data_IF_427494260888
#
_entry.id   IF_427494260888
#
_cell.length_a   1.000
_cell.length_b   1.000
_cell.length_c   1.000
_cell.angle_alpha   90.00
_cell.angle_beta   90.00
_cell.angle_gamma   90.00
#
_symmetry.space_group_name_H-M   'P 1'
#
loop_
_entity.id
_entity.type
_entity.pdbx_description
1 polymer ?
#
# COMPACT_ATOMS: atom_id res chain seq x y z
N UNK A 1 -2.43 27.71 5.13
CA UNK A 1 -2.95 27.54 3.85
C UNK A 1 -1.74 26.72 2.73
N UNK A 2 -1.42 25.59 3.56
CA UNK A 2 -0.84 24.45 3.00
C UNK A 2 -2.37 23.33 2.56
N UNK A 3 -3.21 23.07 3.53
CA UNK A 3 -3.81 21.75 3.47
C UNK A 3 -4.89 22.23 2.08
N UNK A 4 -5.34 23.02 1.13
CA UNK A 4 -6.06 23.21 0.26
C UNK A 4 -5.66 22.87 -0.82
N UNK A 5 -4.15 23.21 -1.19
CA UNK A 5 -3.40 22.73 -2.28
C UNK A 5 -3.04 21.41 -2.67
N UNK A 6 -3.59 20.10 -1.70
CA UNK A 6 -3.58 18.64 -1.95
C UNK A 6 -4.93 18.07 -3.00
N UNK A 7 -5.84 18.59 -3.22
CA UNK A 7 -7.28 18.33 -4.16
C UNK A 7 -6.60 18.27 -5.07
N UNK A 8 -6.44 19.07 -6.11
CA UNK A 8 -6.17 18.84 -7.40
C UNK A 8 -4.69 18.39 -7.68
N UNK A 9 -3.90 17.49 -6.95
CA UNK A 9 -2.51 17.44 -6.87
C UNK A 9 -2.50 15.50 -7.39
N UNK A 10 -4.13 14.75 -6.67
CA UNK A 10 -3.87 13.64 -7.23
C UNK A 10 -4.77 12.67 -8.66
N UNK A 11 -4.67 14.01 -9.55
CA UNK A 11 -5.07 13.50 -11.32
C UNK A 11 -3.67 12.52 -11.69
N UNK A 12 -2.59 12.24 -10.81
CA UNK A 12 -1.31 12.21 -11.01
C UNK A 12 -0.65 10.32 -10.90
N UNK A 13 -1.57 9.49 -11.42
CA UNK A 13 -0.74 8.11 -11.33
C UNK A 13 -1.57 7.60 -13.06
N UNK A 14 -0.64 7.85 -14.13
CA UNK A 14 -1.01 7.75 -15.45
C UNK A 14 -0.97 6.55 -16.04
N UNK A 15 -1.69 5.60 -15.24
CA UNK A 15 -2.64 4.64 -15.33
C UNK A 15 -3.83 4.48 -15.06
N UNK A 16 -4.27 5.06 -14.20
CA UNK A 16 -5.73 5.08 -13.27
C UNK A 16 -6.52 6.00 -14.62
N UNK A 17 -6.50 7.52 -15.24
CA UNK A 17 -7.20 7.94 -15.83
C UNK A 17 -7.77 7.46 -16.88
N UNK A 18 -6.59 6.91 -17.91
CA UNK A 18 -7.40 6.16 -19.09
C UNK A 18 -8.43 5.30 -19.11
N UNK A 19 -8.10 4.23 -18.06
CA UNK A 19 -9.30 3.50 -17.80
C UNK A 19 -10.84 4.09 -17.41
N UNK A 20 -10.41 4.87 -16.58
CA UNK A 20 -11.62 5.77 -16.30
C UNK A 20 -12.55 6.54 -17.23
N UNK A 21 -11.38 7.16 -17.96
CA UNK A 21 -11.70 7.55 -19.29
C UNK A 21 -12.60 7.40 -20.00
N UNK A 22 -12.56 5.81 -20.39
CA UNK A 22 -13.26 5.46 -21.20
C UNK A 22 -14.23 4.27 -20.84
N UNK A 23 -13.95 3.89 -19.44
CA UNK A 23 -15.20 3.21 -18.99
C UNK A 23 -16.16 3.56 -17.89
N UNK A 24 -17.41 3.94 -18.67
CA UNK A 24 -18.20 4.09 -17.16
C UNK A 24 -18.10 3.07 -16.38
N UNK A 25 -18.72 3.94 -15.07
CA UNK A 25 -18.53 3.06 -13.90
C UNK A 25 -18.81 1.93 -13.37
N UNK A 26 -19.86 1.46 -14.46
CA UNK A 26 -20.48 -0.09 -14.32
C UNK A 26 -19.26 -1.20 -15.00
N UNK A 27 -18.32 -0.32 -16.27
CA UNK A 27 -17.44 -1.45 -16.82
C UNK A 27 -15.85 -1.21 -16.07
N UNK A 28 -16.36 -0.01 -15.28
CA UNK A 28 -14.60 -0.14 -14.14
C UNK A 28 -14.71 -1.16 -13.07
N UNK A 29 -16.28 -1.18 -12.65
CA UNK A 29 -16.69 -2.45 -11.69
C UNK A 29 -16.31 -3.81 -12.04
N UNK A 30 -16.27 -3.83 -13.91
CA UNK A 30 -15.83 -5.09 -14.22
C UNK A 30 -14.56 -5.25 -14.35
N UNK A 31 -13.49 -4.14 -14.56
CA UNK A 31 -12.56 -4.28 -14.65
C UNK A 31 -11.57 -4.22 -13.91
N UNK A 32 -12.32 -3.88 -12.38
CA UNK A 32 -11.72 -4.20 -11.30
C UNK A 32 -11.35 -5.30 -10.48
N UNK A 33 -12.69 -6.25 -10.74
CA UNK A 33 -12.81 -7.34 -10.88
C UNK A 33 -11.75 -8.81 -11.58
N UNK A 34 -11.82 -8.49 -12.53
CA UNK A 34 -10.78 -8.66 -13.90
C UNK A 34 -9.24 -8.74 -13.33
N UNK A 35 -9.06 -7.32 -13.01
CA UNK A 35 -7.35 -6.98 -12.06
C UNK A 35 -7.28 -8.11 -10.74
N UNK A 36 -8.27 -7.63 -10.00
CA UNK A 36 -8.19 -9.07 -8.74
C UNK A 36 -8.27 -10.18 -9.15
N UNK A 37 -8.76 -10.79 -9.98
CA UNK A 37 -8.86 -12.33 -10.58
C UNK A 37 -7.02 -12.30 -11.29
N UNK A 38 -7.00 -11.29 -11.80
CA UNK A 38 -5.51 -11.62 -12.51
C UNK A 38 -4.07 -11.58 -11.52
N UNK A 39 -4.57 -10.16 -10.58
CA UNK A 39 -3.68 -10.56 -9.47
C UNK A 39 -3.76 -11.61 -8.74
N UNK A 40 -4.68 -12.78 -8.61
CA UNK A 40 -4.98 -13.65 -7.86
C UNK A 40 -4.12 -14.71 -8.81
N UNK A 41 -4.31 -14.83 -9.48
CA UNK A 41 -3.92 -15.58 -10.89
C UNK A 41 -2.45 -16.13 -11.18
N UNK A 42 -1.29 -14.66 -11.39
CA UNK A 42 -0.66 -14.91 -11.23
C UNK A 42 0.36 -15.01 -9.66
N UNK A 43 -0.39 -14.89 -8.59
CA UNK A 43 0.35 -15.23 -7.35
C UNK A 43 0.14 -16.84 -7.37
N UNK A 44 -0.93 -16.93 -7.44
CA UNK A 44 -1.35 -18.56 -7.62
C UNK A 44 -0.10 -19.35 -8.70
N UNK A 45 0.01 -18.65 -10.02
CA UNK A 45 0.96 -19.33 -10.84
C UNK A 45 2.48 -19.16 -10.00
N UNK A 46 3.21 -18.39 -9.66
CA UNK A 46 4.26 -18.12 -8.61
C UNK A 46 4.25 -18.72 -7.50
N UNK A 47 2.99 -19.17 -6.92
CA UNK A 47 3.18 -19.84 -5.56
C UNK A 47 3.25 -21.75 -6.01
N UNK A 48 2.58 -21.97 -7.29
CA UNK A 48 2.93 -23.12 -7.76
C UNK A 48 4.12 -23.23 -8.22
N UNK A 49 4.84 -21.96 -9.20
CA UNK A 49 6.32 -22.60 -9.86
C UNK A 49 7.51 -22.18 -8.88
N UNK A 50 7.21 -23.40 -7.67
CA UNK A 50 8.86 -24.30 -7.18
C UNK A 50 9.71 -24.36 -8.42
N UNK A 51 9.85 -23.95 -9.43
CA UNK A 51 10.87 -24.14 -10.24
C UNK A 51 11.82 -23.26 -10.92
N UNK A 52 13.01 -24.29 -10.27
CA UNK A 52 14.65 -23.46 -10.54
C UNK A 52 14.93 -22.15 -11.88
N UNK A 53 13.66 -21.93 -12.01
CA UNK A 53 14.02 -21.05 -13.71
C UNK A 53 14.08 -19.17 -13.04
N UNK A 54 14.87 -18.79 -12.42
CA UNK A 54 15.46 -17.39 -12.75
C UNK A 54 14.80 -16.79 -11.54
N UNK A 55 15.67 -15.18 -11.38
CA UNK A 55 15.96 -14.68 -10.32
C UNK A 55 14.93 -13.68 -10.76
N UNK A 56 13.86 -13.42 -11.99
CA UNK A 56 13.04 -12.40 -12.17
C UNK A 56 11.77 -13.18 -11.71
N UNK A 57 11.33 -14.23 -11.36
CA UNK A 57 10.22 -14.77 -10.69
C UNK A 57 10.19 -13.24 -8.76
N UNK A 58 11.15 -13.75 -8.22
CA UNK A 58 11.48 -12.68 -6.94
C UNK A 58 11.22 -11.41 -7.22
N UNK A 59 11.98 -10.98 -8.22
CA UNK A 59 11.58 -9.45 -9.19
C UNK A 59 9.76 -9.46 -8.88
N UNK A 60 9.62 -10.16 -9.38
CA UNK A 60 7.73 -10.14 -9.62
C UNK A 60 7.08 -10.13 -8.59
N UNK A 61 7.28 -10.84 -7.21
CA UNK A 61 6.83 -10.75 -6.22
C UNK A 61 7.35 -9.53 -5.50
N UNK A 62 7.66 -8.58 -6.21
CA UNK A 62 8.04 -7.31 -6.42
C UNK A 62 7.61 -6.37 -6.95
N UNK A 63 6.86 -6.64 -8.16
CA UNK A 63 6.67 -6.58 -9.13
C UNK A 63 5.10 -5.51 -8.67
N UNK A 64 4.90 -4.67 -8.99
CA UNK A 64 3.35 -3.73 -9.14
C UNK A 64 1.84 -4.94 -9.32
N UNK A 65 2.51 -5.88 -10.21
CA UNK A 65 1.52 -6.15 -10.47
C UNK A 65 0.49 -7.60 -9.78
N UNK A 66 1.72 -8.09 -8.62
CA UNK A 66 0.79 -8.85 -7.72
C UNK A 66 0.31 -7.92 -6.57
N UNK A 67 0.08 -6.35 -6.52
CA UNK A 67 -0.32 -5.84 -5.72
C UNK A 67 -1.61 -5.05 -6.23
N UNK A 68 -1.96 -5.41 -7.62
CA UNK A 68 -2.98 -4.51 -8.43
C UNK A 68 -4.32 -4.61 -7.46
N UNK A 69 -4.74 -5.67 -6.65
CA UNK A 69 -5.96 -5.93 -6.18
C UNK A 69 -6.02 -5.03 -5.10
N UNK A 70 -5.00 -4.53 -4.05
CA UNK A 70 -5.36 -3.22 -3.25
C UNK A 70 -5.73 -2.10 -4.17
N UNK A 71 -5.36 -1.68 -5.16
CA UNK A 71 -5.92 -0.60 -6.27
C UNK A 71 -7.00 -0.54 -6.44
N UNK A 72 -7.13 -2.13 -7.45
CA UNK A 72 -8.78 -2.30 -7.67
C UNK A 72 -9.62 -2.09 -6.85
N UNK A 73 -9.67 -2.67 -5.66
CA UNK A 73 -10.75 -2.95 -4.82
C UNK A 73 -10.54 -1.87 -4.08
N UNK A 74 -9.98 -0.63 -3.62
CA UNK A 74 -10.34 0.71 -3.61
C UNK A 74 -10.81 1.64 -4.61
N UNK A 75 -10.67 1.23 -5.78
CA UNK A 75 -10.73 2.25 -7.34
C UNK A 75 -12.96 1.18 -7.32
N UNK A 76 -12.97 -0.18 -7.23
CA UNK A 76 -13.94 -0.71 -7.11
C UNK A 76 -15.30 0.11 -6.20
N UNK A 77 -14.50 0.33 -4.67
CA UNK A 77 -15.38 1.16 -3.74
C UNK A 77 -15.96 2.86 -4.34
N UNK A 78 -14.67 3.03 -5.07
CA UNK A 78 -14.59 4.76 -5.26
C UNK A 78 -16.16 4.38 -6.59
N UNK A 79 -16.16 3.47 -7.60
CA UNK A 79 -16.54 2.94 -8.43
C UNK A 79 -18.38 2.52 -7.88
N UNK A 80 -18.57 2.28 -6.93
CA UNK A 80 -19.64 1.89 -5.96
C UNK A 80 -20.52 2.95 -5.83
N UNK A 81 -19.98 3.77 -4.86
CA UNK A 81 -20.33 4.98 -4.74
C UNK A 81 -20.95 6.02 -5.81
N UNK A 82 -20.38 6.37 -6.80
CA UNK A 82 -20.64 6.51 -8.29
C UNK A 82 -21.90 6.20 -9.01
N UNK A 83 -21.73 4.51 -8.56
CA UNK A 83 -23.10 4.24 -9.39
C UNK A 83 -24.18 3.94 -8.29
N UNK A 84 -24.19 4.72 -7.16
CA UNK A 84 -25.59 5.07 -6.81
C UNK A 84 -25.77 4.10 -5.49
N UNK A 85 -24.72 3.42 -4.93
CA UNK A 85 -24.53 2.22 -3.66
C UNK A 85 -24.37 3.13 -2.52
N UNK A 86 -25.01 3.50 -1.48
CA UNK A 86 -25.53 4.04 -0.21
C UNK A 86 -23.95 3.77 0.56
N UNK A 87 -23.17 4.83 1.09
CA UNK A 87 -22.15 4.77 1.55
C UNK A 87 -22.57 3.99 2.89
N UNK A 88 -23.69 4.00 3.66
CA UNK A 88 -24.27 3.66 4.70
C UNK A 88 -24.16 1.81 4.24
N UNK A 89 -24.67 0.94 3.51
CA UNK A 89 -24.40 0.04 2.86
C UNK A 89 -23.07 -0.56 2.76
N UNK A 90 -22.45 0.12 2.19
CA UNK A 90 -20.77 -0.08 2.21
C UNK A 90 -20.11 -0.40 3.75
N UNK A 91 -20.22 0.66 5.09
CA UNK A 91 -20.02 0.80 6.06
C UNK A 91 -20.34 -0.89 6.30
N UNK A 92 -21.45 -1.27 6.45
CA UNK A 92 -22.36 -2.33 7.04
C UNK A 92 -21.30 -3.56 6.47
N UNK A 93 -21.26 -3.75 5.32
CA UNK A 93 -20.67 -4.63 4.15
C UNK A 93 -18.95 -5.03 5.06
N UNK A 94 -18.18 -3.45 5.20
CA UNK A 94 -16.54 -3.23 5.57
C UNK A 94 -16.97 -3.63 7.20
N UNK A 95 -18.28 -3.78 8.09
CA UNK A 95 -18.06 -3.87 9.43
C UNK A 95 -18.16 -5.94 8.96
N UNK A 96 -18.64 -6.71 8.61
CA UNK A 96 -18.22 -7.91 8.22
C UNK A 96 -17.49 -8.34 7.72
N UNK A 97 -16.93 -8.11 7.17
CA UNK A 97 -15.28 -8.01 6.31
C UNK A 97 -13.99 -7.74 7.18
N UNK A 98 -13.98 -6.27 8.35
CA UNK A 98 -12.93 -6.21 8.71
C UNK A 98 -12.76 -7.76 10.03
N UNK A 99 -13.33 -7.63 10.66
CA UNK A 99 -13.13 -8.98 12.12
C UNK A 99 -12.73 -10.14 11.53
N UNK A 100 -13.43 -10.90 10.36
CA UNK A 100 -12.57 -11.94 9.77
C UNK A 100 -11.16 -11.67 9.58
N UNK A 101 -10.89 -10.97 8.48
CA UNK A 101 -9.69 -10.36 7.56
C UNK A 101 -8.53 -9.73 9.16
N UNK A 102 -9.41 -9.00 9.91
CA UNK A 102 -8.14 -8.76 11.07
C UNK A 102 -7.61 -10.19 11.93
N UNK A 103 -8.84 -11.08 12.27
CA UNK A 103 -8.32 -12.17 12.86
C UNK A 103 -7.38 -13.30 12.18
N UNK A 104 -7.99 -13.32 10.53
CA UNK A 104 -7.04 -13.83 9.60
C UNK A 104 -5.51 -13.37 9.73
N UNK A 105 -5.43 -12.01 9.58
CA UNK A 105 -3.88 -11.43 9.28
C UNK A 105 -3.43 -11.56 10.85
N UNK A 106 -4.11 -11.77 12.34
CA UNK A 106 -3.35 -12.52 12.96
C UNK A 106 -2.95 -13.60 13.17
N UNK A 107 -3.68 -14.46 12.77
CA UNK A 107 -3.32 -16.15 12.66
C UNK A 107 -2.09 -16.00 11.58
N UNK A 108 -2.17 -15.42 10.34
CA UNK A 108 -1.04 -15.26 9.48
C UNK A 108 0.23 -14.70 10.05
N UNK A 109 0.11 -14.44 11.10
CA UNK A 109 1.56 -13.49 11.66
C UNK A 109 2.30 -14.38 12.76
N UNK A 110 1.17 -15.27 13.27
CA UNK A 110 1.61 -16.37 14.31
C UNK A 110 2.42 -17.64 13.50
N UNK A 111 1.70 -17.75 12.09
CA UNK A 111 2.83 -18.68 11.55
C UNK A 111 4.14 -18.40 11.58
N UNK A 112 5.09 -19.57 11.75
CA UNK A 112 6.15 -19.20 12.29
C UNK A 112 6.97 -19.48 10.36
N UNK A 113 7.66 -18.32 9.92
CA UNK A 113 8.41 -18.03 8.73
C UNK A 113 9.56 -19.61 8.11
N UNK A 114 9.78 -19.88 9.32
CA UNK A 114 10.11 -21.35 9.05
C UNK A 114 9.82 -22.53 8.53
N UNK A 115 8.19 -22.56 8.44
CA UNK A 115 7.59 -23.18 7.77
C UNK A 115 7.37 -23.28 6.09
N UNK A 116 8.06 -22.39 5.56
CA UNK A 116 8.42 -21.73 3.95
C UNK A 116 6.81 -22.32 3.48
N UNK A 117 5.69 -21.98 3.93
CA UNK A 117 3.94 -22.19 2.89
C UNK A 117 3.99 -21.01 2.19
N UNK A 118 3.77 -22.04 0.50
CA UNK A 118 3.74 -20.66 -0.55
C UNK A 118 2.16 -20.43 -0.10
N UNK A 119 1.79 -20.93 0.11
CA UNK A 119 0.32 -20.26 0.32
C UNK A 119 0.07 -18.96 1.20
N UNK A 120 1.13 -18.76 2.20
CA UNK A 120 1.12 -17.56 3.11
C UNK A 120 0.73 -16.62 2.19
N UNK A 121 2.22 -16.16 1.34
CA UNK A 121 1.97 -15.03 0.60
C UNK A 121 0.90 -14.75 -0.38
N UNK A 122 0.01 -15.87 -0.56
CA UNK A 122 -0.72 -15.34 -1.51
C UNK A 122 -2.28 -15.21 -0.85
N UNK A 123 -2.41 -15.87 0.19
CA UNK A 123 -3.58 -15.44 0.99
C UNK A 123 -3.39 -13.92 1.75
N UNK A 124 -1.84 -14.23 2.09
CA UNK A 124 -2.00 -13.39 3.02
C UNK A 124 -2.03 -11.60 2.42
N UNK A 125 -1.71 -11.06 0.91
CA UNK A 125 -1.72 -10.25 0.26
C UNK A 125 -3.04 -9.86 0.31
N UNK A 126 -3.86 -11.10 -0.19
CA UNK A 126 -5.13 -10.70 -0.56
C UNK A 126 -5.97 -10.18 0.76
N UNK A 127 -5.68 -10.89 1.94
CA UNK A 127 -6.21 -10.40 3.11
C UNK A 127 -6.11 -8.89 3.92
N UNK A 128 -4.53 -8.50 3.54
CA UNK A 128 -3.95 -7.45 3.63
C UNK A 128 -4.81 -6.39 2.89
N UNK A 129 -4.72 -6.65 1.23
CA UNK A 129 -6.23 -5.61 0.24
C UNK A 129 -7.21 -5.72 0.76
N UNK A 130 -7.95 -6.30 1.95
CA UNK A 130 -9.03 -6.79 1.82
C UNK A 130 -9.58 -5.70 3.03
N UNK A 131 -8.55 -6.20 4.17
CA UNK A 131 -8.76 -5.72 5.34
C UNK A 131 -8.58 -3.95 5.02
N UNK A 132 -7.91 -3.70 4.50
CA UNK A 132 -7.27 -2.10 4.40
C UNK A 132 -8.46 -1.58 3.39
N UNK A 133 -9.05 -2.18 2.43
CA UNK A 133 -10.05 -1.64 2.02
C UNK A 133 -11.39 -1.57 2.75
N UNK A 134 -11.49 -2.48 3.62
CA UNK A 134 -12.62 -2.40 4.80
C UNK A 134 -12.36 -1.02 5.72
N UNK A 135 -11.05 -0.53 5.73
CA UNK A 135 -10.79 0.17 6.70
C UNK A 135 -10.66 1.60 5.82
N UNK A 136 -10.54 1.63 4.83
CA UNK A 136 -11.21 2.87 3.71
C UNK A 136 -12.27 3.03 3.83
N UNK A 137 -13.07 2.47 3.59
CA UNK A 137 -14.85 2.58 3.72
C UNK A 137 -14.83 3.03 5.44
N UNK A 138 -14.67 2.35 6.21
CA UNK A 138 -14.46 3.33 7.54
C UNK A 138 -14.07 4.76 7.65
N UNK A 139 -12.93 4.99 7.30
CA UNK A 139 -12.48 6.19 7.13
C UNK A 139 -12.98 7.24 6.25
N UNK A 140 -13.77 6.60 4.99
CA UNK A 140 -14.86 7.54 4.03
C UNK A 140 -16.31 7.75 4.94
N UNK A 141 -16.79 6.78 5.68
CA UNK A 141 -17.79 6.83 5.68
C UNK A 141 -17.83 7.48 7.79
N UNK A 142 -17.30 7.92 7.90
CA UNK A 142 -16.95 8.15 9.56
C UNK A 142 -17.63 9.41 9.71
N UNK A 143 -18.18 9.59 10.70
CA UNK A 143 -18.76 10.58 11.07
C UNK A 143 -17.88 11.91 11.44
N UNK A 144 -18.46 13.06 10.91
CA UNK A 144 -18.04 14.44 11.25
C UNK A 144 -17.26 14.51 12.40
N UNK A 145 -17.32 13.78 13.48
CA UNK A 145 -17.09 13.96 15.05
C UNK A 145 -16.67 12.72 15.55
N UNK A 146 -16.36 11.50 14.52
CA UNK A 146 -15.91 10.58 14.73
C UNK A 146 -14.37 10.17 15.19
N UNK A 147 -14.03 9.64 16.74
CA UNK A 147 -12.73 9.59 16.78
C UNK A 147 -11.73 8.81 15.25
N UNK A 148 -12.48 8.02 14.95
CA UNK A 148 -11.45 7.76 13.43
C UNK A 148 -11.47 8.56 12.66
N UNK A 149 -12.25 9.34 12.37
CA UNK A 149 -11.79 10.28 11.46
C UNK A 149 -10.51 11.21 12.05
N UNK A 150 -10.64 11.81 12.94
CA UNK A 150 -9.42 12.70 13.59
C UNK A 150 -8.66 12.05 13.45
N UNK A 151 -8.07 10.46 13.84
CA UNK A 151 -6.88 9.76 13.53
C UNK A 151 -6.73 9.91 12.23
N UNK A 152 -7.06 9.28 11.26
CA UNK A 152 -7.43 9.69 9.77
C UNK A 152 -6.33 10.72 9.22
N UNK A 153 -7.00 11.67 9.66
CA UNK A 153 -6.52 13.33 9.50
C UNK A 153 -5.78 13.87 10.15
N UNK A 154 -4.97 12.81 11.16
CA UNK A 154 -3.70 13.40 11.91
C UNK A 154 -2.74 13.68 11.27
N UNK A 155 -1.90 14.90 11.20
CA UNK A 155 -0.94 15.42 10.29
C UNK A 155 0.37 14.39 10.42
N UNK A 156 0.29 13.94 11.11
CA UNK A 156 1.45 12.87 10.87
C UNK A 156 1.41 11.42 10.06
N UNK A 157 0.33 10.95 9.98
CA UNK A 157 -0.24 9.83 8.99
C UNK A 157 0.07 10.59 7.56
N UNK A 158 -0.49 11.85 7.46
CA UNK A 158 -0.03 12.47 5.98
C UNK A 158 1.73 12.76 5.47
N UNK A 159 2.10 13.01 6.52
CA UNK A 159 3.61 12.88 6.59
C UNK A 159 4.10 11.86 6.29
N UNK A 160 4.23 10.56 6.69
CA UNK A 160 4.43 9.27 6.92
C UNK A 160 4.01 8.93 5.73
N UNK A 161 2.82 9.10 5.13
CA UNK A 161 2.18 8.75 3.80
C UNK A 161 3.01 9.66 2.62
N UNK A 162 3.75 10.25 2.80
CA UNK A 162 4.61 11.48 1.86
C UNK A 162 5.80 10.86 1.73
N UNK A 163 6.47 10.27 2.99
CA UNK A 163 7.73 9.38 2.53
C UNK A 163 7.37 7.73 1.93
N UNK A 164 6.15 7.25 2.43
CA UNK A 164 6.09 5.97 2.17
C UNK A 164 6.33 5.28 0.94
N UNK A 165 6.25 5.96 -0.13
CA UNK A 165 6.64 5.23 -1.47
C UNK A 165 8.31 5.13 -1.52
N UNK A 166 8.85 6.50 -0.86
CA UNK A 166 10.67 6.55 -0.91
C UNK A 166 10.83 5.44 0.06
N UNK A 167 10.51 5.12 1.26
CA UNK A 167 10.93 4.48 2.19
C UNK A 167 10.30 2.53 1.64
N UNK A 168 9.19 2.54 0.54
CA UNK A 168 8.72 1.20 -0.05
C UNK A 168 10.12 0.87 -0.86
N UNK A 169 10.75 1.92 -1.39
CA UNK A 169 12.40 1.42 -2.43
C UNK A 169 13.11 1.49 -1.64
N UNK A 170 13.99 2.48 -0.73
CA UNK A 170 15.08 2.54 -0.12
C UNK A 170 14.87 1.36 0.91
N UNK A 171 13.64 1.00 1.42
CA UNK A 171 14.51 0.09 2.78
C UNK A 171 14.80 -1.62 1.61
N UNK A 172 14.28 -1.50 0.66
CA UNK A 172 14.63 -2.93 -0.16
C UNK A 172 15.90 -2.78 -0.85
N UNK A 173 16.30 -1.21 -1.09
CA UNK A 173 17.67 -1.32 -1.81
C UNK A 173 18.45 -1.80 -0.42
N UNK A 174 18.65 -0.70 0.56
CA UNK A 174 19.69 -0.65 1.50
C UNK A 174 19.46 -2.31 2.62
N UNK A 175 18.27 -2.91 2.26
CA UNK A 175 18.26 -4.29 2.75
C UNK A 175 19.54 -5.42 3.11
N UNK A 176 20.18 -5.37 1.56
CA UNK A 176 21.20 -6.49 1.63
C UNK A 176 22.45 -5.70 2.27
N UNK A 177 22.47 -4.05 2.75
CA UNK A 177 24.00 -3.84 3.12
C UNK A 177 23.41 -3.53 4.35
N UNK A 178 22.64 -3.25 5.12
CA UNK A 178 21.99 -2.71 6.45
C UNK A 178 22.42 -4.44 7.27
N UNK A 179 21.97 -5.43 6.45
CA UNK A 179 21.97 -6.78 7.34
C UNK A 179 23.24 -7.16 6.75
N UNK A 180 23.94 -6.96 6.30
CA UNK A 180 25.97 -7.22 6.37
C UNK A 180 26.00 -6.06 7.17
N UNK A 181 25.99 -4.77 7.64
CA UNK A 181 26.81 -4.07 8.27
C UNK A 181 26.20 -3.84 9.90
N UNK A 182 24.74 -4.18 9.92
CA UNK A 182 24.93 -4.30 11.18
C UNK A 182 23.94 -5.27 11.53
N UNK A 183 24.38 -6.10 12.56
CA UNK A 183 23.74 -7.61 12.61
C UNK A 183 22.90 -7.55 13.96
N UNK A 184 21.88 -8.19 14.52
CA UNK A 184 21.38 -8.49 15.95
C UNK A 184 22.48 -8.61 17.04
N UNK A 185 22.68 -9.28 16.62
CA UNK A 185 24.59 -9.91 17.24
C UNK A 185 25.22 -8.87 18.12
N UNK A 186 25.81 -7.88 17.32
CA UNK A 186 26.23 -6.84 17.49
C UNK A 186 25.81 -6.00 18.27
N UNK A 187 24.55 -5.90 18.49
CA UNK A 187 23.43 -5.02 19.22
C UNK A 187 23.52 -5.63 20.55
N UNK A 188 23.32 -7.30 20.41
CA UNK A 188 22.71 -7.54 21.58
C UNK A 188 23.86 -7.95 22.55
N UNK A 189 25.18 -7.52 22.00
CA UNK A 189 26.28 -7.55 22.87
C UNK A 189 26.26 -6.45 23.62
N UNK A 190 25.85 -4.89 23.33
CA UNK A 190 25.87 -3.96 24.54
C UNK A 190 24.39 -3.86 25.21
N UNK A 191 23.11 -4.77 24.52
CA UNK A 191 22.06 -4.72 25.50
C UNK A 191 21.55 -6.19 26.04
N UNK A 192 22.63 -7.42 26.05
CA UNK A 192 22.28 -7.96 27.21
C UNK A 192 20.71 -8.93 26.83
N UNK A 193 19.30 -8.19 26.61
CA UNK A 193 18.63 -8.20 26.30
C UNK A 193 18.36 -8.71 24.49
N UNK A 194 17.82 -9.99 24.21
CA UNK A 194 17.93 -10.26 22.88
C UNK A 194 16.80 -9.46 22.43
N UNK A 195 15.61 -9.54 22.83
CA UNK A 195 14.02 -8.62 22.64
C UNK A 195 14.17 -7.35 22.34
N UNK A 196 14.90 -6.88 23.60
CA UNK A 196 15.73 -5.12 23.29
C UNK A 196 16.33 -5.04 21.96
N UNK A 197 17.31 -5.99 21.80
CA UNK A 197 18.38 -5.96 20.76
C UNK A 197 17.77 -6.24 19.23
N UNK A 198 16.75 -7.00 19.04
CA UNK A 198 15.96 -6.89 18.04
C UNK A 198 15.05 -5.94 17.51
N UNK A 199 14.75 -5.26 18.66
CA UNK A 199 13.76 -3.95 18.62
C UNK A 199 14.95 -2.77 17.95
N UNK A 200 16.16 -2.34 19.03
CA UNK A 200 16.66 -1.98 18.50
C UNK A 200 17.30 -1.76 17.10
N UNK A 201 17.60 -3.05 16.62
CA UNK A 201 18.06 -3.40 15.40
C UNK A 201 17.10 -2.78 13.95
N UNK A 202 15.58 -3.08 14.38
CA UNK A 202 14.67 -2.47 13.39
C UNK A 202 14.66 -1.33 13.87
N UNK A 203 14.14 -0.55 14.15
CA UNK A 203 14.59 0.77 14.98
C UNK A 203 15.63 1.27 13.86
N UNK A 204 16.63 1.03 14.19
CA UNK A 204 18.13 1.75 13.26
C UNK A 204 17.62 1.27 12.16
N UNK A 205 17.60 0.12 11.85
CA UNK A 205 17.01 -0.48 9.96
C UNK A 205 15.85 0.66 9.41
N UNK A 206 15.03 0.70 9.82
CA UNK A 206 13.99 1.52 9.78
C UNK A 206 13.85 2.97 9.71
N UNK A 207 14.90 3.67 10.94
CA UNK A 207 15.26 4.61 11.05
C UNK A 207 16.20 5.52 9.58
N UNK A 208 17.48 4.47 9.26
CA UNK A 208 18.39 4.56 8.17
C UNK A 208 17.38 5.16 6.99
N UNK A 209 16.48 3.78 6.41
CA UNK A 209 15.70 3.76 5.49
C UNK A 209 14.80 4.99 5.15
N UNK A 210 13.90 5.57 6.72
CA UNK A 210 13.20 6.51 6.78
C UNK A 210 14.29 8.01 6.52
N UNK A 211 15.43 8.14 7.00
CA UNK A 211 15.97 9.04 6.32
C UNK A 211 16.79 9.27 5.05
N UNK A 212 17.18 8.26 4.56
CA UNK A 212 17.11 8.13 3.42
C UNK A 212 15.78 8.41 2.21
N UNK A 213 14.80 8.21 2.65
CA UNK A 213 13.82 8.61 2.10
C UNK A 213 13.20 9.84 2.46
N UNK A 214 13.13 10.46 3.23
CA UNK A 214 13.28 11.87 3.53
C UNK A 214 14.33 12.84 2.58
N UNK A 215 15.58 12.69 2.55
CA UNK A 215 16.35 13.17 1.99
C UNK A 215 16.49 12.88 0.48
N UNK A 216 15.74 11.59 -0.20
CA UNK A 216 15.30 11.34 -1.41
C UNK A 216 14.51 12.63 -2.28
N UNK A 217 13.48 12.50 -1.07
CA UNK A 217 12.32 13.44 -1.47
C UNK A 217 12.28 14.82 -1.36
N UNK A 218 13.23 14.85 -0.31
CA UNK A 218 13.61 17.13 -0.53
C UNK A 218 14.89 17.24 -1.56
N UNK A 219 15.60 16.44 -1.86
CA UNK A 219 16.48 16.02 -2.90
C UNK A 219 15.85 15.95 -4.34
N UNK A 220 15.53 14.99 -4.62
CA UNK A 220 14.82 14.36 -5.69
C UNK A 220 13.45 14.69 -6.27
N UNK A 221 12.48 14.31 -5.28
CA UNK A 221 11.01 14.11 -5.61
C UNK A 221 10.29 15.27 -5.80
N UNK A 222 10.62 16.23 -5.03
CA UNK A 222 10.17 17.39 -4.55
C UNK A 222 10.63 18.11 -5.77
N UNK A 223 11.41 18.42 -5.97
CA UNK A 223 11.87 19.32 -7.22
C UNK A 223 11.10 18.82 -8.76
N UNK A 224 11.25 17.55 -8.88
CA UNK A 224 10.83 16.73 -10.13
C UNK A 224 8.95 17.13 -9.78
N UNK A 225 8.40 17.02 -8.60
CA UNK A 225 6.98 17.43 -8.89
C UNK A 225 6.57 19.00 -9.16
N UNK A 226 7.78 19.62 -8.99
CA UNK A 226 7.16 21.28 -8.86
C UNK A 226 7.27 21.38 -10.21
N UNK A 227 7.93 20.66 -11.42
CA UNK A 227 8.03 20.82 -12.52
C UNK A 227 6.30 20.51 -13.27
N UNK A 228 5.77 19.70 -12.46
CA UNK A 228 4.44 19.55 -13.08
C UNK A 228 3.37 20.55 -12.80
N UNK A 229 4.23 21.59 -13.13
CA UNK A 229 3.12 22.96 -12.55
C UNK A 229 3.64 23.59 -14.57
N UNK A 230 4.43 23.17 -15.07
CA UNK A 230 4.54 23.33 -16.58
C UNK A 230 3.85 22.71 -17.41
N UNK A 231 3.35 21.32 -17.01
CA UNK A 231 2.54 20.36 -17.98
C UNK A 231 1.05 20.49 -17.14
N UNK A 232 0.72 21.27 -16.63
CA UNK A 232 -0.82 21.37 -16.02
C UNK A 232 -1.23 21.93 -17.44
N UNK A 233 -2.08 21.14 -18.17
CA UNK A 233 -3.12 21.19 -19.13
C UNK A 233 -3.85 22.21 -19.33
N UNK A 234 -3.51 23.06 -20.10
CA UNK A 234 -4.97 23.75 -21.17
C UNK A 234 -6.03 23.27 -21.31
N UNK A 235 -6.79 21.57 -20.24
CA UNK A 235 -8.28 21.13 -20.62
C UNK A 235 -9.01 22.25 -20.16
N UNK A 236 -9.23 23.61 -20.05
CA UNK A 236 -10.57 24.42 -20.36
C UNK A 236 -10.43 25.87 -20.99
N UNK A 237 -11.40 25.21 -21.75
CA UNK A 237 -12.27 25.60 -22.87
C UNK A 237 -12.91 25.03 -23.79
N UNK A 238 -13.90 24.14 -23.20
CA UNK A 238 -14.97 23.82 -23.64
C UNK A 238 -16.45 24.52 -23.50
N UNK A 239 -16.74 25.71 -23.90
CA UNK A 239 -17.74 26.66 -23.49
C UNK A 239 -19.15 25.31 -24.69
#
# INVERSE_FOLDING_TARGET
MICRQGYDRARTILLCPFVVWVAGPQRLLRVCVGVVAFSLAVRLVVAAGDVGWIPVIRILHWSSLTRLDGLALGSAVAAAVRCGVSPLRLRELARWVIWPTLILFGLLIMIPRRWDLPFVPVVGETIIATLFTAVLVFALCADRDAVVRKAFRWQWLGLLGTYSYGLYVFHGVLWPVLTRSITPEQIAAWVRVPVLALVAYLVCCCGISLLVAVASYHLYEKPFLRLKRYFASRHGAVT
#
